data_IF_269881386480
#
_entry.id   IF_269881386480
#
_cell.length_a   1.000
_cell.length_b   1.000
_cell.length_c   1.000
_cell.angle_alpha   90.00
_cell.angle_beta   90.00
_cell.angle_gamma   90.00
#
_symmetry.space_group_name_H-M   'P 1'
#
loop_
_entity.id
_entity.type
_entity.pdbx_description
1 polymer ?
#
# COMPACT_ATOMS: atom_id res chain seq x y z
N UNK A 1 -14.65 18.11 6.06
CA UNK A 1 -14.63 18.38 7.51
C UNK A 1 -14.84 16.72 8.26
N UNK A 2 -15.12 15.76 8.14
CA UNK A 2 -15.13 14.87 9.00
C UNK A 2 -14.42 14.09 8.41
N UNK A 3 -13.64 13.74 7.52
CA UNK A 3 -12.39 12.85 7.39
C UNK A 3 -11.53 13.28 7.98
N UNK A 4 -11.15 14.56 8.04
CA UNK A 4 -10.08 15.39 8.69
C UNK A 4 -10.31 14.98 10.44
N UNK A 5 -11.40 14.93 10.99
CA UNK A 5 -11.09 14.51 12.02
C UNK A 5 -11.22 13.17 12.49
N UNK A 6 -11.71 12.46 11.46
CA UNK A 6 -11.38 10.64 11.95
C UNK A 6 -9.92 10.87 11.61
N UNK A 7 -9.03 11.15 10.92
CA UNK A 7 -7.81 10.85 10.58
C UNK A 7 -7.29 11.14 11.64
N UNK A 8 -7.51 12.48 12.50
CA UNK A 8 -6.75 13.18 13.69
C UNK A 8 -7.17 11.70 15.16
N UNK A 9 -8.29 11.58 15.20
CA UNK A 9 -8.80 10.40 16.27
C UNK A 9 -8.04 9.37 16.16
N UNK A 10 -7.57 9.09 15.16
CA UNK A 10 -7.16 7.84 14.65
C UNK A 10 -5.77 7.65 14.87
N UNK A 11 -4.94 8.90 14.69
CA UNK A 11 -3.45 9.10 15.59
C UNK A 11 -3.44 9.56 16.77
N UNK A 12 -4.41 9.60 17.38
CA UNK A 12 -4.44 10.06 18.99
C UNK A 12 -4.66 8.89 20.10
N UNK A 13 -5.59 7.89 19.21
CA UNK A 13 -6.58 6.70 19.64
C UNK A 13 -6.31 5.65 18.68
N UNK A 14 -4.92 4.93 18.52
CA UNK A 14 -4.91 4.07 17.33
C UNK A 14 -5.72 2.87 17.86
N UNK A 15 -5.69 1.87 18.98
CA UNK A 15 -6.49 1.17 19.28
C UNK A 15 -8.04 1.01 19.33
N UNK A 16 -8.65 1.67 18.74
CA UNK A 16 -10.10 2.11 18.35
C UNK A 16 -10.33 1.91 16.96
N UNK A 17 -9.41 1.99 16.08
CA UNK A 17 -9.00 1.25 14.57
C UNK A 17 -8.71 0.69 13.92
N UNK A 18 -7.37 -0.15 15.29
CA UNK A 18 -7.05 -1.01 14.40
C UNK A 18 -7.41 -2.61 14.70
N UNK A 19 -8.61 -2.53 14.91
CA UNK A 19 -9.80 -4.14 14.83
C UNK A 19 -10.63 -3.73 13.48
N UNK A 20 -10.44 -2.91 12.80
CA UNK A 20 -11.79 -2.70 11.64
C UNK A 20 -10.76 -2.33 10.73
N UNK A 21 -10.42 -2.77 9.43
CA UNK A 21 -9.92 -2.05 8.53
C UNK A 21 -10.80 -1.61 7.02
N UNK A 22 -12.36 -1.76 7.53
CA UNK A 22 -13.53 -0.95 6.81
C UNK A 22 -13.52 0.43 6.91
N UNK A 23 -12.75 1.10 7.96
CA UNK A 23 -12.88 2.33 8.17
C UNK A 23 -11.58 2.77 6.67
N UNK A 24 -10.46 1.95 6.70
CA UNK A 24 -9.25 2.64 5.84
C UNK A 24 -9.93 2.36 4.37
N UNK A 25 -10.70 1.26 4.13
CA UNK A 25 -11.70 0.78 2.99
C UNK A 25 -11.91 2.03 2.10
N UNK A 26 -13.39 2.62 3.62
CA UNK A 26 -14.22 3.32 2.80
C UNK A 26 -13.42 4.58 2.43
N UNK A 27 -12.37 5.31 3.34
CA UNK A 27 -11.57 6.28 2.75
C UNK A 27 -10.65 6.14 1.78
N UNK A 28 -10.23 4.45 1.29
CA UNK A 28 -9.76 4.63 -0.25
C UNK A 28 -10.56 4.69 -1.27
N UNK A 29 -12.02 4.19 -0.66
CA UNK A 29 -13.52 3.88 -1.79
C UNK A 29 -13.46 5.68 -2.02
N UNK A 30 -13.56 6.31 -0.65
CA UNK A 30 -13.78 7.73 -1.49
C UNK A 30 -12.92 8.41 -1.97
N UNK A 31 -12.09 8.08 -1.93
CA UNK A 31 -10.48 8.75 -2.49
C UNK A 31 -10.95 8.66 -3.81
N UNK A 32 -11.39 7.63 -4.32
CA UNK A 32 -11.58 7.42 -5.69
C UNK A 32 -12.58 8.19 -6.47
N UNK A 33 -13.75 8.06 -5.48
CA UNK A 33 -14.88 8.59 -5.82
C UNK A 33 -15.42 10.50 -5.73
N UNK A 34 -14.94 10.85 -4.54
CA UNK A 34 -15.07 12.39 -4.46
C UNK A 34 -14.72 13.31 -5.20
N UNK A 35 -14.68 14.51 -5.22
CA UNK A 35 -14.52 16.09 -5.55
C UNK A 35 -12.67 16.19 -5.19
N UNK A 36 -11.71 16.90 -6.06
CA UNK A 36 -10.34 17.25 -5.80
C UNK A 36 -10.31 17.60 -4.41
N UNK A 37 -11.09 18.97 -3.73
CA UNK A 37 -10.96 19.09 -2.69
C UNK A 37 -11.31 17.98 -1.17
N UNK A 38 -12.28 17.39 -1.47
CA UNK A 38 -12.54 16.39 -0.47
C UNK A 38 -11.72 15.30 -0.55
N UNK A 39 -11.28 14.87 -1.40
CA UNK A 39 -9.89 14.06 -1.63
C UNK A 39 -8.68 14.40 -0.87
N UNK A 40 -8.48 15.67 -1.32
CA UNK A 40 -6.93 16.10 -0.22
C UNK A 40 -7.71 16.32 1.47
N UNK A 41 -8.55 15.89 1.84
CA UNK A 41 -9.07 15.82 3.17
C UNK A 41 -9.00 14.35 3.38
N UNK A 42 -9.24 13.69 2.34
CA UNK A 42 -9.24 12.10 2.32
C UNK A 42 -7.72 11.74 2.56
N UNK A 43 -6.98 12.24 1.38
CA UNK A 43 -5.53 11.61 1.78
C UNK A 43 -4.78 12.49 2.96
N UNK A 44 -5.33 12.81 3.71
CA UNK A 44 -4.57 13.64 4.82
C UNK A 44 -4.65 12.86 6.11
N UNK A 45 -6.06 12.44 5.88
CA UNK A 45 -7.00 11.60 7.20
C UNK A 45 -6.31 10.45 6.59
N UNK A 46 -5.82 9.53 5.45
CA UNK A 46 -4.96 8.13 5.59
C UNK A 46 -3.46 8.73 6.24
N UNK A 47 -3.22 9.82 5.55
CA UNK A 47 -1.74 9.86 5.84
C UNK A 47 -1.79 9.78 7.37
N UNK A 48 -2.63 10.68 8.56
CA UNK A 48 -2.64 10.66 9.32
C UNK A 48 -2.70 8.99 10.07
N UNK A 49 -3.27 8.21 9.60
CA UNK A 49 -3.82 6.78 10.58
C UNK A 49 -2.79 5.91 10.33
N UNK A 50 -1.92 6.23 9.51
CA UNK A 50 -1.44 4.87 8.45
C UNK A 50 -0.28 4.38 10.00
N UNK A 51 0.11 4.97 10.85
CA UNK A 51 1.15 4.35 12.05
C UNK A 51 -0.54 3.72 12.88
N UNK A 52 -1.57 3.14 12.76
CA UNK A 52 -2.18 2.55 14.00
C UNK A 52 -2.23 1.48 13.04
N UNK A 53 -1.68 0.76 11.99
CA UNK A 53 -1.94 0.07 11.38
C UNK A 53 -0.35 -1.10 11.05
N UNK A 54 0.39 -0.18 11.86
CA UNK A 54 2.23 -1.02 11.71
C UNK A 54 2.01 -2.19 12.49
N UNK A 55 1.59 -2.67 13.50
CA UNK A 55 1.46 -3.81 14.33
C UNK A 55 0.19 -5.36 14.06
N UNK A 56 -0.46 -4.84 12.68
CA UNK A 56 -1.10 -5.89 11.97
C UNK A 56 -0.40 -7.31 12.20
N UNK A 57 -1.25 -8.10 12.29
CA UNK A 57 -0.34 -10.04 12.23
C UNK A 57 -1.52 -10.55 11.70
N UNK A 58 -1.07 -12.10 11.22
CA UNK A 58 -2.47 -13.21 10.76
C UNK A 58 -3.45 -12.42 9.79
N UNK A 59 -4.35 -12.62 9.77
CA UNK A 59 -5.52 -12.48 8.68
C UNK A 59 -5.93 -11.01 8.51
N UNK A 60 -6.03 -9.77 9.33
CA UNK A 60 -5.71 -8.77 9.15
C UNK A 60 -4.83 -8.22 8.69
N UNK A 61 -3.33 -8.45 8.34
CA UNK A 61 -2.00 -8.09 7.83
C UNK A 61 -2.40 -8.35 5.78
N UNK A 62 -2.97 -9.39 6.21
CA UNK A 62 -3.01 -9.82 4.77
C UNK A 62 -4.05 -9.58 3.94
N UNK A 63 -5.29 -8.84 4.99
CA UNK A 63 -6.67 -8.07 4.58
C UNK A 63 -5.80 -6.59 4.00
N UNK A 64 -5.23 -5.88 4.72
CA UNK A 64 -4.27 -4.60 4.21
C UNK A 64 -3.44 -5.07 2.86
N UNK A 65 -2.66 -6.44 3.00
CA UNK A 65 -2.19 -6.43 1.65
C UNK A 65 -3.18 -6.14 0.40
N UNK A 66 -3.76 -6.97 0.14
CA UNK A 66 -5.13 -7.04 -0.78
C UNK A 66 -5.55 -5.67 -0.90
N UNK A 67 -5.80 -4.95 0.12
CA UNK A 67 -6.40 -3.62 0.01
C UNK A 67 -5.53 -2.28 -0.57
N UNK A 68 -4.52 -2.10 -0.36
CA UNK A 68 -3.05 -1.61 -0.72
C UNK A 68 -2.68 -1.90 -2.27
N UNK A 69 -2.56 -3.68 -2.24
CA UNK A 69 -2.87 -3.59 -3.77
C UNK A 69 -3.33 -3.79 -4.61
N UNK A 70 -5.05 -3.67 -4.37
CA UNK A 70 -6.28 -3.19 -5.19
C UNK A 70 -6.29 -1.90 -5.21
N UNK A 71 -5.64 -0.56 -4.36
CA UNK A 71 -6.09 0.32 -4.91
C UNK A 71 -4.46 0.95 -5.46
N UNK A 72 -3.37 0.31 -5.75
CA UNK A 72 -2.08 0.93 -6.51
C UNK A 72 -2.57 0.40 -8.23
N UNK A 73 -3.26 -0.35 -8.38
CA UNK A 73 -3.98 -0.26 -9.74
C UNK A 73 -5.18 0.76 -10.38
N UNK A 74 -5.39 1.56 -9.42
CA UNK A 74 -6.89 2.74 -9.78
C UNK A 74 -6.11 3.34 -10.37
N UNK A 75 -7.15 4.00 -11.52
CA UNK A 75 -6.41 5.17 -12.42
C UNK A 75 -6.32 6.81 -11.66
N UNK A 76 -6.86 7.35 -10.22
CA UNK A 76 -6.75 8.50 -9.75
C UNK A 76 -5.12 7.86 -8.72
N UNK A 77 -4.42 8.69 -9.49
CA UNK A 77 -2.87 9.10 -8.98
C UNK A 77 -2.79 9.05 -7.76
N UNK A 78 -3.70 10.17 -7.00
CA UNK A 78 -4.00 10.21 -5.38
C UNK A 78 -3.91 8.90 -4.19
N UNK A 79 -5.03 8.27 -5.20
CA UNK A 79 -5.36 6.81 -4.70
C UNK A 79 -3.95 5.90 -4.49
N UNK A 80 -3.37 6.05 -5.90
CA UNK A 80 -1.93 5.11 -5.87
C UNK A 80 -0.35 5.57 -4.56
N UNK A 81 -0.76 7.01 -4.31
CA UNK A 81 0.04 7.57 -3.91
C UNK A 81 0.28 6.89 -2.40
N UNK A 82 -1.28 7.11 -1.91
CA UNK A 82 -1.65 7.02 -0.65
C UNK A 82 -1.21 5.30 -0.50
N UNK A 83 -1.61 4.61 -1.39
CA UNK A 83 -1.44 3.39 -1.40
C UNK A 83 0.03 2.75 -1.35
N UNK A 84 1.19 3.77 -1.99
CA UNK A 84 2.41 3.25 -1.66
C UNK A 84 2.89 3.77 -0.33
N UNK A 85 2.54 4.89 0.32
CA UNK A 85 2.57 5.39 1.72
C UNK A 85 2.38 4.12 2.59
N UNK A 86 0.86 3.69 2.58
CA UNK A 86 0.98 2.39 3.59
C UNK A 86 1.54 1.03 2.93
N UNK A 87 1.94 0.72 1.64
CA UNK A 87 2.84 0.33 1.23
C UNK A 87 4.34 -0.04 2.21
N UNK A 88 4.79 1.45 2.07
CA UNK A 88 6.00 1.65 3.00
C UNK A 88 6.15 1.91 4.39
N UNK A 89 4.76 2.13 4.87
CA UNK A 89 4.54 2.31 6.35
C UNK A 89 4.27 0.84 7.64
N UNK A 90 3.22 0.63 6.55
CA UNK A 90 2.29 -0.26 7.56
C UNK A 90 3.42 -1.64 8.15
N UNK A 91 3.80 -1.88 7.02
CA UNK A 91 4.65 -3.18 6.92
C UNK A 91 6.33 -2.83 7.23
N UNK A 92 6.75 -4.24 8.05
CA UNK A 92 7.97 -3.63 8.46
C UNK A 92 9.33 -4.43 6.87
N UNK A 93 10.35 -3.85 7.19
CA UNK A 93 10.94 -3.83 6.05
C UNK A 93 11.66 -5.08 5.10
N UNK A 94 11.36 -6.25 5.84
CA UNK A 94 11.59 -7.55 5.31
C UNK A 94 10.43 -8.27 4.66
N UNK A 95 9.19 -7.24 4.58
CA UNK A 95 7.76 -7.78 4.36
C UNK A 95 7.81 -8.41 2.80
N UNK A 96 7.69 -8.97 1.96
CA UNK A 96 7.93 -9.88 0.88
C UNK A 96 6.79 -9.12 -0.02
N UNK A 97 5.98 -9.28 0.52
CA UNK A 97 4.42 -8.82 -0.45
C UNK A 97 4.89 -7.13 -0.76
N UNK A 98 4.94 -6.28 0.56
CA UNK A 98 4.83 -4.98 0.35
C UNK A 98 6.01 -4.45 -0.68
N UNK A 99 7.09 -5.19 -0.65
CA UNK A 99 8.62 -4.82 -1.24
C UNK A 99 8.23 -5.19 -2.43
N UNK A 100 7.18 -5.90 -3.03
CA UNK A 100 6.68 -6.67 -4.03
C UNK A 100 5.37 -5.21 -4.56
N UNK A 101 5.24 -5.28 -3.95
CA UNK A 101 4.27 -3.65 -4.48
C UNK A 101 4.65 -2.45 -4.61
N UNK A 102 5.82 -2.25 -3.79
CA UNK A 102 7.14 -0.93 -4.03
C UNK A 102 7.72 -1.11 -5.19
N UNK A 103 8.14 -2.10 -5.63
CA UNK A 103 8.74 -2.57 -7.04
C UNK A 103 7.93 -2.20 -7.96
N UNK A 104 6.36 -2.73 -7.99
CA UNK A 104 5.51 -2.23 -9.04
C UNK A 104 5.19 -0.94 -9.38
N UNK A 105 4.98 -0.44 -8.09
CA UNK A 105 4.88 1.25 -7.89
C UNK A 105 6.39 2.28 -8.30
N UNK A 106 7.52 1.59 -8.03
CA UNK A 106 8.36 2.01 -8.82
C UNK A 106 8.50 2.52 -10.34
N UNK A 107 7.70 1.57 -11.01
CA UNK A 107 7.47 1.26 -12.64
C UNK A 107 6.07 2.35 -12.98
N UNK A 108 5.58 3.12 -11.70
CA UNK A 108 3.85 4.02 -11.90
C UNK A 108 4.29 5.15 -13.21
N UNK A 109 3.80 5.79 -14.10
CA UNK A 109 3.57 6.63 -15.10
C UNK A 109 3.95 7.94 -14.17
N UNK A 110 3.66 8.57 -13.04
CA UNK A 110 3.46 9.43 -12.13
C UNK A 110 4.80 9.38 -11.28
N UNK A 111 5.36 10.69 -11.68
CA UNK A 111 6.56 11.10 -10.55
C UNK A 111 6.78 11.00 -8.82
N UNK A 112 4.80 11.73 -8.62
CA UNK A 112 4.54 11.13 -7.61
C UNK A 112 4.51 10.37 -6.65
N UNK A 113 4.26 8.94 -7.57
CA UNK A 113 3.95 7.83 -7.20
C UNK A 113 5.14 7.02 -7.35
N UNK A 114 6.22 6.82 -8.76
CA UNK A 114 7.12 6.12 -8.40
C UNK A 114 8.24 6.49 -7.80
N UNK A 115 8.29 8.10 -7.70
CA UNK A 115 9.23 8.16 -6.59
C UNK A 115 9.33 8.02 -5.14
N UNK A 116 8.30 8.24 -4.48
CA UNK A 116 7.47 7.75 -3.03
C UNK A 116 8.23 6.27 -2.73
N UNK A 117 7.70 5.54 -3.96
CA UNK A 117 8.40 4.17 -3.73
C UNK A 117 9.48 3.71 -4.00
N UNK A 118 10.18 4.53 -5.01
CA UNK A 118 12.06 4.49 -5.40
C UNK A 118 12.59 4.77 -3.85
N UNK A 119 12.07 6.12 -3.33
CA UNK A 119 12.26 6.21 -2.24
C UNK A 119 12.16 5.55 -0.93
N UNK A 120 11.34 5.16 -0.72
CA UNK A 120 11.16 3.83 0.13
C UNK A 120 11.59 2.49 -0.04
N UNK A 121 11.80 1.74 -1.33
CA UNK A 121 12.89 0.93 -1.60
C UNK A 121 14.56 1.00 -1.22
N UNK A 122 14.96 2.49 -1.49
CA UNK A 122 16.06 2.70 -1.24
C UNK A 122 16.54 3.24 0.35
N UNK A 123 15.69 3.75 1.25
CA UNK A 123 15.80 3.99 2.38
C UNK A 123 15.87 2.38 3.39
N UNK A 124 17.47 2.46 3.41
CA UNK A 124 17.99 1.83 4.39
C UNK A 124 17.76 1.75 5.74
N UNK A 125 17.22 0.87 6.94
CA UNK A 125 16.95 1.38 8.07
C UNK A 125 18.53 1.20 8.85
N UNK A 126 19.18 2.64 8.62
CA UNK A 126 20.79 2.42 8.92
C UNK A 126 21.45 4.01 8.80
N UNK A 127 20.64 5.05 8.80
CA UNK A 127 21.73 6.38 9.08
C UNK A 127 21.46 6.84 10.72
N UNK A 128 21.12 6.05 11.79
CA UNK A 128 21.18 6.47 12.94
C UNK A 128 21.59 5.01 13.58
N UNK A 129 23.26 5.56 14.27
CA UNK A 129 24.00 3.88 15.12
C UNK A 129 22.81 3.66 16.46
N UNK A 130 22.79 2.83 16.86
CA UNK A 130 22.03 2.31 17.89
C UNK A 130 20.69 2.02 17.77
N UNK A 131 20.11 0.82 17.02
CA UNK A 131 19.04 -0.05 17.63
C UNK A 131 18.80 -1.19 16.92
N UNK A 132 18.97 -2.20 17.70
CA UNK A 132 18.47 -3.77 17.34
C UNK A 132 17.97 -4.10 15.98
N UNK A 133 18.27 -5.54 16.04
CA UNK A 133 17.78 -6.85 15.13
C UNK A 133 16.71 -6.90 13.59
N UNK A 134 16.39 -5.78 14.33
CA UNK A 134 14.36 -5.36 13.45
C UNK A 134 14.65 -4.71 11.23
N UNK A 135 15.91 -4.85 11.67
CA UNK A 135 15.94 -3.72 10.09
C UNK A 135 16.86 -5.00 9.21
N UNK A 136 16.47 -5.86 9.01
CA UNK A 136 16.54 -6.80 7.70
C UNK A 136 15.73 -6.34 6.08
N UNK A 137 16.68 -6.22 5.46
CA UNK A 137 15.69 -6.66 3.71
C UNK A 137 15.37 -7.85 3.64
N UNK A 138 14.60 -8.08 2.93
CA UNK A 138 14.14 -9.71 2.36
C UNK A 138 15.12 -10.20 1.86
N UNK A 139 14.87 -11.53 1.90
CA UNK A 139 16.06 -12.77 1.34
C UNK A 139 15.85 -12.44 -0.19
N UNK A 140 17.00 -11.89 -0.91
CA UNK A 140 16.40 -12.20 -2.13
C UNK A 140 16.27 -13.16 -3.42
N UNK A 141 16.92 -14.80 -2.51
CA UNK A 141 16.20 -15.29 -3.25
C UNK A 141 14.87 -15.91 -3.16
N UNK A 142 14.14 -15.24 -1.50
CA UNK A 142 12.63 -15.54 -1.06
C UNK A 142 12.13 -14.22 -2.43
N UNK A 143 12.57 -13.26 -2.42
CA UNK A 143 11.66 -12.18 -2.95
C UNK A 143 11.72 -12.44 -4.47
N UNK A 144 12.46 -13.15 -5.21
CA UNK A 144 12.77 -13.77 -6.62
C UNK A 144 11.79 -14.75 -6.75
N UNK A 145 11.93 -15.63 -5.74
CA UNK A 145 10.89 -16.61 -5.93
C UNK A 145 9.14 -16.08 -5.83
N UNK A 146 9.08 -15.10 -4.74
CA UNK A 146 7.81 -14.49 -4.93
C UNK A 146 7.60 -14.13 -6.27
N UNK A 147 8.34 -13.07 -6.77
CA UNK A 147 8.58 -12.42 -8.29
C UNK A 147 7.87 -13.32 -9.02
N UNK A 148 8.70 -14.96 -9.03
CA UNK A 148 8.29 -15.83 -9.83
C UNK A 148 6.73 -16.15 -9.60
N UNK A 149 6.40 -16.80 -8.16
CA UNK A 149 5.20 -16.98 -8.09
C UNK A 149 3.98 -15.89 -8.79
N UNK A 150 4.05 -14.51 -8.49
CA UNK A 150 3.41 -13.63 -9.24
C UNK A 150 3.45 -13.44 -10.35
N UNK A 151 4.35 -13.64 -11.07
CA UNK A 151 4.40 -13.11 -12.89
C UNK A 151 3.62 -14.64 -13.17
N UNK A 152 3.62 -16.01 -12.42
CA UNK A 152 2.99 -17.37 -13.10
C UNK A 152 1.61 -17.23 -12.97
N UNK A 153 1.29 -16.40 -11.38
CA UNK A 153 -0.40 -16.15 -11.38
C UNK A 153 -0.43 -14.91 -12.79
N UNK A 154 -0.30 -14.15 -12.90
CA UNK A 154 -0.17 -12.91 -14.06
C UNK A 154 -0.40 -13.49 -15.29
N UNK A 155 0.36 -14.37 -15.88
CA UNK A 155 0.59 -15.54 -17.08
C UNK A 155 -0.48 -16.49 -17.01
N UNK A 156 -0.97 -16.83 -16.26
CA UNK A 156 -2.55 -17.57 -16.02
C UNK A 156 -3.55 -16.42 -16.20
N UNK A 157 -3.65 -15.26 -15.65
CA UNK A 157 -4.40 -14.23 -15.81
C UNK A 157 -4.29 -13.13 -16.98
N UNK A 158 -3.29 -13.04 -17.20
CA UNK A 158 -3.35 -12.77 -18.87
C UNK A 158 -4.01 -13.71 -19.91
N UNK A 159 -3.65 -14.77 -20.39
CA UNK A 159 -4.57 -15.48 -20.63
C UNK A 159 -6.33 -15.30 -21.02
N UNK A 160 -6.56 -15.32 -19.26
CA UNK A 160 -8.08 -14.56 -19.09
C UNK A 160 -8.29 -13.70 -19.30
N UNK A 161 -7.20 -12.28 -19.28
CA UNK A 161 -7.79 -11.21 -18.95
C UNK A 161 -7.98 -10.89 -20.78
N UNK A 162 -6.58 -11.44 -21.77
CA UNK A 162 -7.15 -11.63 -23.02
C UNK A 162 -7.71 -11.82 -23.66
N UNK A 163 -8.03 -12.97 -23.09
CA UNK A 163 -9.43 -14.01 -23.83
C UNK A 163 -10.63 -12.87 -23.68
N UNK A 164 -10.95 -12.03 -22.64
CA UNK A 164 -11.62 -11.38 -21.56
C UNK A 164 -11.62 -10.33 -22.44
N UNK A 165 -11.02 -9.18 -23.03
CA UNK A 165 -10.59 -8.22 -23.69
C UNK A 165 -10.54 -8.09 -25.41
N UNK A 166 -9.85 -9.54 -25.79
CA UNK A 166 -9.70 -9.29 -27.53
C UNK A 166 -10.19 -10.30 -27.62
N UNK A 167 -11.59 -10.95 -27.20
CA UNK A 167 -12.54 -12.03 -27.96
C UNK A 167 -13.97 -11.66 -26.82
N UNK A 168 -14.45 -10.49 -26.85
CA UNK A 168 -15.86 -10.05 -26.49
C UNK A 168 -15.82 -8.69 -27.70
N UNK A 169 -15.73 -9.33 -29.15
CA UNK A 169 -16.27 -8.86 -30.34
C UNK A 169 -17.21 -9.75 -30.73
#
# INVERSE_FOLDING_TARGET
MAYSAVGKLSSRIPQLFTKDLALVQQFFEALSKEDPDTRLAIQEALSMMVGAYTSLEGAPRTLMEALVASNLIKPQVQVRQVAVKFASTVFPSDHIPSRYLLLLAAGDPREEVHGEAQRALRTFPGKNEKESADKQMPSFPEMVQYIQEKVQDFSLNLCVILWYTLFKV
#
